data_IF_526611367802
#
_entry.id   IF_526611367802
#
_cell.length_a   1.000
_cell.length_b   1.000
_cell.length_c   1.000
_cell.angle_alpha   90.00
_cell.angle_beta   90.00
_cell.angle_gamma   90.00
#
_symmetry.space_group_name_H-M   'P 1'
#
loop_
_entity.id
_entity.type
_entity.pdbx_description
1 polymer ?
#
# COMPACT_ATOMS: atom_id res chain seq x y z
N UNK A 1 9.95 -20.33 -21.92
CA UNK A 1 9.70 -18.71 -21.65
C UNK A 1 9.99 -17.36 -20.65
N UNK A 2 11.10 -17.05 -20.43
CA UNK A 2 11.51 -16.11 -19.24
C UNK A 2 10.49 -14.83 -18.99
N UNK A 3 9.78 -14.58 -18.84
CA UNK A 3 9.13 -13.19 -18.90
C UNK A 3 10.48 -12.43 -17.87
N UNK A 4 11.07 -11.66 -18.92
CA UNK A 4 12.08 -10.56 -18.22
C UNK A 4 11.64 -9.92 -17.11
N UNK A 5 12.06 -10.19 -15.90
CA UNK A 5 11.87 -8.50 -14.38
C UNK A 5 11.70 -7.38 -15.16
N UNK A 6 11.80 -6.95 -16.86
CA UNK A 6 12.37 -5.74 -17.14
C UNK A 6 10.95 -5.32 -17.65
N UNK A 7 9.38 -5.92 -17.73
CA UNK A 7 8.41 -5.67 -18.37
C UNK A 7 7.36 -5.09 -17.85
N UNK A 8 7.79 -4.88 -16.51
CA UNK A 8 6.75 -4.15 -15.30
C UNK A 8 7.09 -2.35 -15.03
N UNK A 9 6.07 -1.56 -15.74
CA UNK A 9 6.21 -0.66 -15.34
C UNK A 9 6.61 -0.14 -13.74
N UNK A 10 7.07 -1.17 -12.75
CA UNK A 10 7.18 -0.65 -11.56
C UNK A 10 8.41 -1.43 -11.21
N UNK A 11 8.62 -0.25 -10.16
CA UNK A 11 10.62 -0.82 -9.11
C UNK A 11 9.94 -2.09 -9.02
N UNK A 12 11.19 -2.44 -8.76
CA UNK A 12 11.38 -4.52 -7.78
C UNK A 12 11.40 -3.95 -6.61
N UNK A 13 10.37 -4.17 -5.61
CA UNK A 13 10.68 -4.02 -4.30
C UNK A 13 11.51 -4.72 -3.30
N UNK A 14 12.05 -5.82 -3.81
CA UNK A 14 12.97 -6.83 -3.26
C UNK A 14 14.67 -6.77 -3.53
N UNK A 15 14.47 -5.28 -4.07
CA UNK A 15 15.86 -5.07 -4.29
C UNK A 15 16.26 -3.92 -3.50
N UNK A 16 15.33 -3.37 -2.98
CA UNK A 16 15.35 -2.22 -1.70
C UNK A 16 15.75 -2.26 -0.81
N UNK A 17 16.83 -2.35 -0.50
CA UNK A 17 18.19 -2.02 0.86
C UNK A 17 17.24 -1.39 1.90
N UNK A 18 16.94 0.35 0.97
CA UNK A 18 15.96 1.04 2.64
C UNK A 18 14.95 0.47 3.09
N UNK A 19 14.25 -0.61 2.86
CA UNK A 19 13.19 -0.95 3.26
C UNK A 19 13.18 -2.06 4.06
N UNK A 20 12.54 -2.26 5.48
CA UNK A 20 11.98 -3.36 6.43
C UNK A 20 11.94 -4.33 5.72
N UNK A 21 12.88 -5.62 6.02
CA UNK A 21 12.38 -7.29 5.36
C UNK A 21 10.72 -7.33 5.00
N UNK A 22 9.83 -6.71 6.12
CA UNK A 22 8.26 -7.36 6.50
C UNK A 22 7.44 -6.49 5.02
N UNK A 23 8.14 -5.03 5.17
CA UNK A 23 8.40 -4.35 3.78
C UNK A 23 8.10 -4.85 2.32
N UNK A 24 9.62 -4.89 2.19
CA UNK A 24 9.82 -5.38 1.09
C UNK A 24 9.24 -7.08 0.64
N UNK A 25 8.82 -7.92 1.88
CA UNK A 25 8.10 -8.74 1.51
C UNK A 25 6.23 -8.63 0.95
N UNK A 26 5.93 -7.83 1.68
CA UNK A 26 4.54 -7.19 1.22
C UNK A 26 4.35 -6.67 0.10
N UNK A 27 5.59 -5.94 -0.64
CA UNK A 27 5.58 -5.01 -1.99
C UNK A 27 5.58 -6.17 -3.00
N UNK A 28 6.98 -7.20 -2.43
CA UNK A 28 7.10 -8.07 -3.52
C UNK A 28 5.84 -9.06 -4.06
N UNK A 29 4.82 -9.09 -2.82
CA UNK A 29 3.37 -10.35 -3.18
C UNK A 29 2.91 -9.24 -3.51
N UNK A 30 2.82 -8.00 -3.61
CA UNK A 30 1.67 -7.22 -4.85
C UNK A 30 2.46 -6.98 -6.12
N UNK A 31 3.78 -6.89 -6.24
CA UNK A 31 4.84 -7.34 -7.78
C UNK A 31 4.62 -8.43 -8.35
N UNK A 32 4.92 -10.00 -7.72
CA UNK A 32 4.78 -10.99 -7.90
C UNK A 32 3.35 -11.18 -8.62
N UNK A 33 2.41 -10.49 -8.24
CA UNK A 33 0.91 -10.40 -8.82
C UNK A 33 1.19 -10.37 -10.82
N UNK A 34 1.98 -9.55 -10.38
CA UNK A 34 1.85 -8.53 -11.72
C UNK A 34 3.35 -9.37 -12.82
N UNK A 35 4.60 -9.96 -11.86
CA UNK A 35 5.26 -10.80 -12.56
C UNK A 35 4.91 -12.30 -13.34
N UNK A 36 3.94 -13.04 -12.27
CA UNK A 36 3.48 -14.13 -12.96
C UNK A 36 2.79 -14.68 -11.64
N UNK A 37 1.37 -13.83 -12.74
CA UNK A 37 -0.20 -14.21 -12.08
C UNK A 37 -0.25 -15.58 -11.88
N UNK A 38 0.27 -16.60 -13.06
CA UNK A 38 -0.19 -18.13 -12.69
C UNK A 38 0.63 -18.83 -11.28
N UNK A 39 1.09 -18.43 -11.26
CA UNK A 39 1.93 -18.82 -9.83
C UNK A 39 1.57 -18.58 -8.42
N UNK A 40 1.21 -17.09 -8.68
CA UNK A 40 0.61 -16.16 -7.75
C UNK A 40 -0.54 -16.69 -6.63
N UNK A 41 -0.32 -16.54 -5.90
CA UNK A 41 -1.22 -17.41 -4.41
C UNK A 41 -1.66 -16.58 -3.49
N UNK A 42 -2.65 -15.98 -3.58
CA UNK A 42 -3.97 -15.63 -2.60
C UNK A 42 -2.90 -15.46 -1.05
N UNK A 43 -2.42 -14.28 -0.28
CA UNK A 43 -2.24 -14.12 1.20
C UNK A 43 -3.13 -13.39 1.55
N UNK A 44 -4.05 -13.22 2.12
CA UNK A 44 -4.79 -12.70 2.86
C UNK A 44 -4.22 -11.92 4.09
N UNK A 45 -3.09 -12.31 4.65
CA UNK A 45 -2.46 -11.48 5.79
C UNK A 45 -1.09 -10.45 4.75
N UNK A 46 -1.28 -10.49 4.02
CA UNK A 46 0.30 -9.71 3.08
C UNK A 46 -0.88 -8.68 2.64
N UNK A 47 -1.95 -8.79 2.18
CA UNK A 47 -3.16 -7.85 1.52
C UNK A 47 -3.18 -7.11 2.58
N UNK A 48 -3.72 -7.50 3.75
CA UNK A 48 -4.01 -6.98 4.91
C UNK A 48 -3.11 -5.95 5.37
N UNK A 49 -1.83 -5.94 5.68
CA UNK A 49 -0.89 -5.56 5.79
C UNK A 49 -0.69 -4.16 5.12
N UNK A 50 -1.15 -4.90 3.59
CA UNK A 50 -0.63 -3.77 2.60
C UNK A 50 -1.49 -2.79 2.91
N UNK A 51 -2.69 -2.84 2.76
CA UNK A 51 -4.14 -1.86 3.27
C UNK A 51 -3.54 -0.94 4.37
N UNK A 52 -3.83 -1.99 5.72
CA UNK A 52 -3.18 -0.68 6.77
C UNK A 52 -1.91 0.12 6.62
N UNK A 53 -0.87 -0.51 5.82
CA UNK A 53 0.11 0.36 5.57
C UNK A 53 0.28 1.41 4.54
N UNK A 54 -0.33 1.26 3.54
CA UNK A 54 -0.07 2.23 2.09
C UNK A 54 -0.59 3.69 2.79
N UNK A 55 -0.52 3.90 3.24
CA UNK A 55 -0.66 5.54 4.25
C UNK A 55 0.68 5.86 4.47
N UNK A 56 1.78 4.79 5.11
CA UNK A 56 2.74 5.07 5.62
C UNK A 56 4.18 4.93 4.70
N UNK A 57 4.48 6.47 4.58
CA UNK A 57 5.95 6.67 3.74
C UNK A 57 6.97 6.05 3.93
N UNK A 58 7.27 5.50 5.56
CA UNK A 58 8.57 4.56 5.79
C UNK A 58 8.09 3.11 5.26
N UNK A 59 6.54 2.70 5.55
CA UNK A 59 6.73 1.20 5.32
C UNK A 59 6.54 1.02 3.52
N UNK A 60 6.24 1.87 3.31
CA UNK A 60 5.72 2.50 1.72
C UNK A 60 5.66 3.58 0.83
N UNK A 61 7.17 3.64 0.71
CA UNK A 61 7.50 5.24 -0.50
C UNK A 61 6.93 4.76 -1.53
N UNK A 62 6.55 6.39 -1.90
CA UNK A 62 5.80 7.01 -3.07
C UNK A 62 6.04 5.92 -4.39
N UNK A 63 7.15 5.70 -4.87
CA UNK A 63 7.78 5.09 -5.56
C UNK A 63 7.08 3.80 -5.69
N UNK A 64 6.24 2.83 -4.51
CA UNK A 64 5.74 2.02 -4.92
C UNK A 64 3.95 2.09 -5.21
N UNK A 65 3.42 3.13 -4.85
CA UNK A 65 1.81 3.56 -4.23
C UNK A 65 1.68 3.76 -5.85
N UNK A 66 2.19 3.71 -7.45
CA UNK A 66 1.67 3.13 -8.60
C UNK A 66 1.36 1.71 -8.35
N UNK A 67 2.39 0.86 -7.89
CA UNK A 67 2.29 -0.36 -8.04
C UNK A 67 0.81 -0.95 -7.17
N UNK A 68 0.55 -0.67 -6.25
CA UNK A 68 -0.54 -0.76 -5.18
C UNK A 68 -1.47 -0.63 -5.74
N UNK A 69 -1.42 1.09 -6.43
CA UNK A 69 -3.04 1.18 -6.65
C UNK A 69 -3.32 0.69 -7.94
N UNK A 70 -2.89 0.15 -8.92
CA UNK A 70 -2.65 -1.43 -9.65
C UNK A 70 -3.50 -2.52 -9.28
N UNK A 71 -2.44 -2.77 -7.86
CA UNK A 71 -3.20 -4.41 -7.01
C UNK A 71 -4.18 -3.81 -6.76
N UNK A 72 -4.29 -2.83 -5.75
CA UNK A 72 -5.73 -2.77 -5.43
C UNK A 72 -6.78 -2.30 -6.15
N UNK A 73 -7.12 -2.03 -7.13
CA UNK A 73 -7.71 -1.95 -8.52
C UNK A 73 -8.32 -3.23 -8.53
N UNK A 74 -7.67 -4.38 -8.42
CA UNK A 74 -8.13 -5.87 -9.10
C UNK A 74 -8.76 -6.10 -7.60
N UNK A 75 -9.17 -5.83 -6.39
CA UNK A 75 -9.37 -6.13 -5.01
C UNK A 75 -10.74 -6.22 -5.15
N UNK A 76 -11.62 -7.48 -5.11
CA UNK A 76 -12.77 -7.15 -4.96
C UNK A 76 -13.62 -7.25 -3.36
N UNK A 77 -14.73 -7.38 -3.25
CA UNK A 77 -15.87 -7.78 -2.17
C UNK A 77 -15.10 -6.57 -0.63
N UNK A 78 -14.77 -7.27 0.57
CA UNK A 78 -14.80 -6.58 1.50
C UNK A 78 -13.62 -5.87 2.06
N UNK A 79 -12.44 -6.21 0.97
CA UNK A 79 -10.92 -5.52 1.73
C UNK A 79 -11.23 -4.38 0.61
N UNK A 80 -11.65 -4.29 -0.17
CA UNK A 80 -11.81 -3.09 -1.60
C UNK A 80 -12.75 -2.22 -0.67
N UNK A 81 -14.09 -2.60 -0.05
CA UNK A 81 -14.66 -1.48 0.71
C UNK A 81 -13.81 -0.94 2.45
N UNK A 82 -13.39 -1.56 2.54
CA UNK A 82 -12.66 -1.12 3.88
C UNK A 82 -11.44 0.21 2.74
N UNK A 83 -10.73 -0.27 2.08
CA UNK A 83 -9.82 0.44 1.40
C UNK A 83 -10.80 2.16 1.02
N UNK A 84 -11.45 1.72 0.23
CA UNK A 84 -12.38 3.43 -0.23
C UNK A 84 -13.09 3.83 0.69
N UNK A 85 -13.42 3.18 1.99
CA UNK A 85 -13.93 3.83 3.49
C UNK A 85 -12.38 4.03 3.73
N UNK A 86 -11.49 4.20 3.97
CA UNK A 86 -10.10 4.23 4.69
C UNK A 86 -9.82 5.83 3.95
N UNK A 87 -9.94 5.26 2.27
CA UNK A 87 -9.52 6.78 1.50
C UNK A 87 -10.40 7.87 1.49
N UNK A 88 -11.86 7.35 1.91
CA UNK A 88 -12.52 8.30 2.38
C UNK A 88 -12.26 9.52 3.53
N UNK A 89 -11.90 8.64 4.18
CA UNK A 89 -11.54 9.05 5.84
C UNK A 89 -10.52 9.80 5.35
N UNK A 90 -9.43 9.77 4.63
CA UNK A 90 -8.34 10.67 4.41
C UNK A 90 -8.59 11.88 3.93
N UNK A 91 -9.31 11.67 3.16
CA UNK A 91 -9.61 12.72 2.05
C UNK A 91 -10.58 13.98 2.61
N UNK A 92 -11.78 13.31 3.78
CA UNK A 92 -12.77 13.91 4.67
C UNK A 92 -11.82 14.81 6.05
N UNK A 93 -10.75 13.84 6.57
CA UNK A 93 -10.63 14.04 7.31
C UNK A 93 -8.72 15.11 7.69
N UNK A 94 -8.82 16.22 7.02
CA UNK A 94 -7.38 17.07 7.25
C UNK A 94 -7.12 17.37 9.10
N UNK A 95 -8.23 16.81 9.91
CA UNK A 95 -7.65 17.15 11.53
C UNK A 95 -9.08 16.21 12.48
N UNK A 96 -8.30 15.91 13.26
CA UNK A 96 -8.72 14.87 14.65
C UNK A 96 -8.56 13.41 14.42
N UNK A 97 -8.25 12.91 15.54
CA UNK A 97 -7.76 11.57 15.25
C UNK A 97 -8.69 10.59 16.10
N UNK A 98 -8.10 9.37 16.67
CA UNK A 98 -8.56 8.40 16.05
C UNK A 98 -9.53 7.38 17.17
N UNK A 99 -10.20 7.17 16.96
CA UNK A 99 -10.93 5.60 17.68
C UNK A 99 -11.43 4.13 16.78
N UNK A 100 -11.32 3.55 16.45
CA UNK A 100 -10.83 2.47 16.76
C UNK A 100 -11.05 0.98 16.47
N UNK A 101 -9.70 0.19 17.42
CA UNK A 101 -9.27 -1.10 17.12
C UNK A 101 -7.48 -1.33 16.40
N UNK A 102 -7.21 -1.60 17.63
CA UNK A 102 -5.75 -2.43 17.66
C UNK A 102 -4.36 -2.13 17.58
N UNK A 103 -3.73 -1.19 18.97
CA UNK A 103 -2.57 -1.67 19.13
C UNK A 103 -1.73 -2.61 18.25
N UNK A 104 -0.15 -1.82 17.98
CA UNK A 104 0.39 -1.56 19.02
C UNK A 104 1.03 0.28 18.24
N UNK A 105 1.40 0.89 19.07
CA UNK A 105 2.20 2.30 19.02
C UNK A 105 3.36 1.69 19.95
N UNK A 106 4.92 2.03 18.86
CA UNK A 106 5.56 2.43 19.24
C UNK A 106 5.91 3.81 18.77
N UNK A 107 6.20 4.90 20.16
CA UNK A 107 6.41 6.32 19.78
C UNK A 107 7.56 6.91 18.51
N UNK A 108 7.66 7.85 17.88
CA UNK A 108 8.87 8.73 18.48
C UNK A 108 7.54 10.37 17.41
N UNK A 109 7.58 11.34 18.02
CA UNK A 109 7.37 12.55 17.87
C UNK A 109 7.90 13.46 17.02
N UNK A 110 7.26 14.06 16.23
CA UNK A 110 7.49 15.79 15.33
C UNK A 110 7.47 15.54 14.27
N UNK A 111 6.86 15.88 13.22
CA UNK A 111 6.80 17.35 12.47
C UNK A 111 5.20 17.14 11.87
N UNK A 112 4.57 18.44 12.46
CA UNK A 112 3.65 19.00 11.62
C UNK A 112 4.47 19.58 9.81
N UNK A 113 4.45 18.76 8.51
CA UNK A 113 4.42 19.21 7.09
C UNK A 113 3.82 18.68 6.18
N UNK A 114 3.23 17.27 6.86
CA UNK A 114 2.61 16.23 5.66
C UNK A 114 1.29 15.79 5.49
N UNK A 115 0.53 16.63 5.67
CA UNK A 115 -0.59 16.33 5.24
C UNK A 115 -1.26 16.35 3.76
N UNK A 116 0.02 17.36 2.52
CA UNK A 116 -0.26 16.67 1.38
C UNK A 116 -0.16 15.16 0.70
N UNK A 117 1.03 14.51 0.95
CA UNK A 117 1.02 13.12 0.88
C UNK A 117 0.19 12.13 0.86
N UNK A 118 -0.86 12.19 1.92
CA UNK A 118 -1.76 11.08 2.26
C UNK A 118 -2.93 11.12 1.70
N UNK A 119 -3.52 12.48 1.60
CA UNK A 119 -4.54 13.19 0.83
C UNK A 119 -4.58 12.82 -0.56
N UNK A 120 -3.17 13.37 -1.29
CA UNK A 120 -3.23 13.05 -2.76
C UNK A 120 -3.25 11.67 -2.99
N UNK A 121 -2.17 10.82 -2.04
CA UNK A 121 -2.13 9.22 -2.57
C UNK A 121 -3.93 8.59 -2.30
N UNK A 122 -4.09 9.04 -1.48
CA UNK A 122 -6.06 8.88 -1.24
C UNK A 122 -6.83 9.33 -2.66
N UNK A 123 -6.68 10.36 -3.27
CA UNK A 123 -7.57 10.64 -4.02
C UNK A 123 -6.82 9.57 -5.26
N UNK A 124 -5.47 9.43 -5.33
CA UNK A 124 -5.01 8.20 -6.59
C UNK A 124 -5.49 7.45 -6.69
N UNK A 125 -5.57 6.73 -5.13
CA UNK A 125 -6.09 5.30 -5.20
C UNK A 125 -7.59 5.05 -5.43
N UNK A 126 -8.52 6.09 -4.91
CA UNK A 126 -9.85 6.31 -5.38
C UNK A 126 -10.58 6.49 -6.53
N UNK A 127 -9.34 6.85 -7.40
CA UNK A 127 -9.71 7.21 -9.00
C UNK A 127 -9.67 5.92 -9.37
N UNK A 128 -8.60 5.04 -8.87
CA UNK A 128 -8.35 3.80 -9.89
C UNK A 128 -8.93 2.32 -9.38
N UNK A 129 -9.71 2.53 -8.10
CA UNK A 129 -10.42 1.15 -7.44
C UNK A 129 -11.89 1.78 -7.96
#
# INVERSE_FOLDING_TARGET
KKKRHHDLPFPDPSKDGSLAEQNRKALSYAYQRFLDPQSWKFNKARQNWLIRHVWSENAIPEIYVPLLTKYFADIRGSARQKLIDSCNSKISSPAVAPVEGAQLHDSTDAKESSAHPTAERARSLLQAL
#
